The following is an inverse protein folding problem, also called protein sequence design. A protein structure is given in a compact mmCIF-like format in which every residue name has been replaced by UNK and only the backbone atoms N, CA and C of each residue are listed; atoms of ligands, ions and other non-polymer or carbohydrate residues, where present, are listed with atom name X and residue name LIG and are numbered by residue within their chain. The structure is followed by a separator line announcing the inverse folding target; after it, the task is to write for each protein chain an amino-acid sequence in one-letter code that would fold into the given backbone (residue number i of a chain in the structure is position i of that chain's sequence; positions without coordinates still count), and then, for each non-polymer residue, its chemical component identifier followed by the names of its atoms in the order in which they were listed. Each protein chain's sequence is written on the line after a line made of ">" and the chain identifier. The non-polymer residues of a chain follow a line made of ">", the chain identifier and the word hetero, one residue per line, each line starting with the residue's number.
data_IF_166450735539
#
_entry.id   IF_166450735539
#
_cell.length_a   1.000
_cell.length_b   1.000
_cell.length_c   1.000
_cell.angle_alpha   90.00
_cell.angle_beta   90.00
_cell.angle_gamma   90.00
#
_symmetry.space_group_name_H-M   'P 1'
#
loop_
_entity.id
_entity.type
_entity.pdbx_description
1 polymer ?
#
# COMPACT_ATOMS: atom_id res chain seq x y z
N UNK A 1 -79.88 -106.22 9.66
CA UNK A 1 -79.14 -105.16 9.39
C UNK A 1 -80.00 -105.24 8.02
N UNK A 2 -80.51 -104.27 7.42
CA UNK A 2 -81.11 -104.16 6.42
C UNK A 2 -79.98 -103.81 5.20
N UNK A 3 -80.17 -104.12 3.76
CA UNK A 3 -79.55 -103.93 2.64
C UNK A 3 -79.41 -102.36 2.67
N UNK A 4 -80.14 -101.66 2.96
CA UNK A 4 -80.10 -100.51 2.79
C UNK A 4 -79.21 -99.55 3.51
N UNK A 5 -78.84 -100.15 4.80
CA UNK A 5 -77.80 -99.39 6.14
C UNK A 5 -76.05 -99.99 5.52
N UNK A 6 -76.28 -100.32 4.67
CA UNK A 6 -74.71 -101.16 3.62
C UNK A 6 -74.61 -99.66 2.70
N UNK A 7 -75.54 -99.71 1.91
CA UNK A 7 -75.59 -98.96 1.04
C UNK A 7 -75.12 -97.30 1.47
N UNK A 8 -75.94 -97.07 2.19
CA UNK A 8 -75.28 -95.63 2.52
C UNK A 8 -73.76 -95.56 3.86
N UNK A 9 -73.34 -96.57 3.94
CA UNK A 9 -72.07 -96.56 4.90
C UNK A 9 -71.37 -96.46 3.18
N UNK A 10 -71.59 -97.50 2.28
CA UNK A 10 -70.55 -97.39 1.04
C UNK A 10 -70.89 -95.81 0.40
N UNK A 11 -71.75 -95.22 0.14
CA UNK A 11 -72.22 -94.03 0.01
C UNK A 11 -70.49 -93.19 0.62
N UNK A 12 -71.13 -92.55 1.90
CA UNK A 12 -70.17 -92.02 2.81
C UNK A 12 -68.76 -92.12 2.56
N UNK A 13 -68.35 -93.74 2.25
CA UNK A 13 -66.98 -93.80 2.06
C UNK A 13 -66.65 -93.48 0.53
N UNK A 14 -67.48 -93.74 -0.23
CA UNK A 14 -67.05 -92.66 -1.54
C UNK A 14 -67.14 -91.28 -1.45
N UNK A 15 -67.98 -90.86 -1.17
CA UNK A 15 -67.73 -89.62 -0.57
C UNK A 15 -66.24 -88.62 0.46
N UNK A 16 -65.91 -89.57 1.42
CA UNK A 16 -64.83 -89.79 1.94
C UNK A 16 -63.66 -89.06 0.80
N UNK A 17 -63.79 -90.40 0.01
CA UNK A 17 -62.41 -90.85 -1.32
C UNK A 17 -62.45 -89.52 -2.22
N UNK A 18 -63.71 -89.09 -2.85
CA UNK A 18 -63.59 -87.48 -3.10
C UNK A 18 -62.95 -86.63 -2.53
N UNK A 19 -63.35 -86.48 -1.40
CA UNK A 19 -62.62 -85.22 -0.58
C UNK A 19 -61.22 -85.54 -0.37
N UNK A 20 -60.81 -86.38 0.09
CA UNK A 20 -59.29 -87.00 -0.06
C UNK A 20 -58.85 -86.37 -1.84
N UNK A 21 -59.78 -86.95 -2.38
CA UNK A 21 -58.80 -86.51 -4.04
C UNK A 21 -58.76 -84.95 -4.20
N UNK A 22 -59.96 -83.98 -3.77
CA UNK A 22 -59.79 -82.92 -3.67
C UNK A 22 -58.95 -82.43 -2.97
N UNK A 23 -58.70 -82.78 -1.86
CA UNK A 23 -57.66 -82.04 -1.10
C UNK A 23 -55.93 -82.54 -1.79
N UNK A 24 -56.48 -83.69 -2.33
CA UNK A 24 -54.68 -83.89 -2.73
C UNK A 24 -54.44 -82.90 -3.77
N UNK A 25 -55.81 -83.18 -4.85
CA UNK A 25 -55.68 -81.83 -5.91
C UNK A 25 -54.76 -80.38 -5.52
N UNK A 26 -55.59 -79.51 -4.32
CA UNK A 26 -55.20 -78.45 -3.55
C UNK A 26 -53.76 -78.72 -3.23
N UNK A 27 -53.44 -79.79 -2.66
CA UNK A 27 -52.77 -79.78 -1.99
C UNK A 27 -51.25 -79.43 -3.34
N UNK A 28 -51.10 -80.35 -4.38
CA UNK A 28 -50.61 -80.27 -5.62
C UNK A 28 -50.44 -79.02 -6.20
N UNK A 29 -51.79 -78.50 -6.37
CA UNK A 29 -51.47 -76.84 -7.35
C UNK A 29 -51.18 -75.96 -5.98
N UNK A 30 -51.14 -76.43 -4.94
CA UNK A 30 -50.30 -75.07 -4.22
C UNK A 30 -48.89 -75.67 -4.11
N UNK A 31 -48.46 -76.93 -4.08
CA UNK A 31 -47.12 -77.24 -4.38
C UNK A 31 -46.48 -76.14 -5.22
N UNK A 32 -47.11 -76.82 -6.34
CA UNK A 32 -46.94 -75.85 -7.82
C UNK A 32 -46.82 -74.88 -7.80
N UNK A 33 -47.98 -74.09 -6.98
CA UNK A 33 -47.82 -72.36 -6.76
C UNK A 33 -46.47 -71.93 -6.08
N UNK A 34 -46.64 -72.72 -4.67
CA UNK A 34 -45.14 -72.26 -3.74
C UNK A 34 -44.09 -72.62 -4.93
N UNK A 35 -43.32 -73.98 -5.52
CA UNK A 35 -42.39 -73.70 -6.62
C UNK A 35 -42.10 -72.53 -7.38
N UNK A 36 -43.25 -72.45 -8.19
CA UNK A 36 -43.19 -71.27 -9.18
C UNK A 36 -43.00 -70.05 -8.68
N UNK A 37 -43.80 -70.07 -7.26
CA UNK A 37 -43.44 -68.48 -6.42
C UNK A 37 -41.78 -68.78 -5.80
N UNK A 38 -41.19 -69.48 -5.95
CA UNK A 38 -39.97 -69.54 -5.00
C UNK A 38 -38.78 -69.56 -6.13
N UNK A 39 -39.14 -69.88 -7.32
CA UNK A 39 -37.78 -69.86 -8.37
C UNK A 39 -38.22 -68.52 -8.66
N UNK A 40 -39.24 -67.79 -8.83
CA UNK A 40 -39.37 -66.47 -9.17
C UNK A 40 -38.17 -65.70 -8.29
N UNK A 41 -38.79 -65.88 -6.73
CA UNK A 41 -37.90 -65.05 -5.45
C UNK A 41 -36.74 -65.28 -6.11
N UNK A 42 -36.08 -66.42 -5.98
CA UNK A 42 -34.98 -67.16 -5.94
C UNK A 42 -34.04 -65.82 -7.21
N UNK A 43 -34.72 -65.89 -8.65
CA UNK A 43 -33.84 -65.33 -9.78
C UNK A 43 -33.93 -63.66 -9.10
N UNK A 44 -34.92 -63.04 -8.30
CA UNK A 44 -34.89 -61.86 -8.02
C UNK A 44 -33.98 -61.74 -7.24
N UNK A 45 -33.84 -62.11 -5.88
CA UNK A 45 -32.86 -62.11 -4.97
C UNK A 45 -31.09 -62.46 -5.62
N UNK A 46 -30.85 -63.38 -6.86
CA UNK A 46 -30.03 -63.54 -7.72
C UNK A 46 -29.67 -61.93 -8.49
N UNK A 47 -30.69 -61.37 -9.31
CA UNK A 47 -30.63 -60.14 -9.55
C UNK A 47 -30.14 -59.00 -8.89
N UNK A 48 -31.00 -59.01 -7.44
CA UNK A 48 -30.48 -57.57 -6.34
C UNK A 48 -28.97 -57.85 -6.17
N UNK A 49 -28.85 -59.38 -5.80
CA UNK A 49 -27.48 -59.28 -5.52
C UNK A 49 -26.63 -59.35 -6.17
N UNK A 50 -26.58 -58.97 -7.34
CA UNK A 50 -25.78 -58.68 -8.63
C UNK A 50 -25.57 -57.50 -8.62
N UNK A 51 -26.92 -56.56 -8.37
CA UNK A 51 -26.76 -55.43 -8.77
C UNK A 51 -26.19 -54.62 -7.38
N UNK A 52 -26.69 -54.95 -6.40
CA UNK A 52 -25.89 -54.38 -5.41
C UNK A 52 -24.85 -54.63 -5.29
N UNK A 53 -23.84 -55.73 -5.67
CA UNK A 53 -21.96 -55.75 -5.88
C UNK A 53 -21.65 -54.74 -6.67
N UNK A 54 -22.60 -55.00 -8.00
CA UNK A 54 -21.83 -53.63 -8.86
C UNK A 54 -22.04 -52.34 -8.55
N UNK A 55 -23.12 -51.96 -7.62
CA UNK A 55 -23.23 -50.83 -6.94
C UNK A 55 -21.63 -50.52 -5.63
N UNK A 56 -21.47 -51.20 -5.06
CA UNK A 56 -20.80 -51.58 -4.26
C UNK A 56 -19.59 -51.19 -5.08
N UNK A 57 -19.34 -51.66 -6.08
CA UNK A 57 -17.90 -51.50 -6.86
C UNK A 57 -17.85 -50.11 -7.26
N UNK A 58 -19.03 -50.06 -7.97
CA UNK A 58 -19.29 -48.32 -8.39
C UNK A 58 -19.02 -47.38 -7.26
N UNK A 59 -18.99 -47.63 -6.55
CA UNK A 59 -19.32 -46.36 -5.33
C UNK A 59 -17.94 -46.75 -4.79
N UNK A 60 -16.99 -47.77 -4.73
CA UNK A 60 -15.57 -47.88 -4.32
C UNK A 60 -15.06 -46.69 -5.44
N UNK A 61 -15.04 -47.08 -6.23
CA UNK A 61 -14.02 -46.70 -7.67
C UNK A 61 -14.64 -45.15 -7.82
N UNK A 62 -15.79 -44.71 -7.28
CA UNK A 62 -15.87 -43.30 -7.25
C UNK A 62 -15.35 -42.73 -5.95
N UNK A 63 -15.48 -43.65 -4.56
CA UNK A 63 -14.02 -42.93 -3.42
C UNK A 63 -13.18 -42.89 -3.41
N UNK A 64 -12.27 -43.61 -4.44
CA UNK A 64 -11.23 -43.98 -5.04
C UNK A 64 -10.57 -42.49 -6.05
N UNK A 65 -11.88 -42.00 -6.53
CA UNK A 65 -11.42 -41.03 -7.82
C UNK A 65 -11.31 -39.86 -6.85
N UNK A 66 -12.79 -39.62 -6.12
CA UNK A 66 -12.65 -38.60 -5.05
C UNK A 66 -11.12 -38.51 -4.06
N UNK A 67 -10.91 -39.40 -3.81
CA UNK A 67 -10.09 -39.57 -2.69
C UNK A 67 -8.72 -39.04 -3.63
N UNK A 68 -8.47 -39.47 -5.02
CA UNK A 68 -7.46 -38.92 -5.81
C UNK A 68 -7.70 -37.90 -5.77
N UNK A 69 -8.59 -37.42 -6.34
CA UNK A 69 -8.98 -35.58 -6.69
C UNK A 69 -8.02 -34.80 -5.68
N UNK A 70 -8.81 -35.23 -3.90
CA UNK A 70 -8.48 -35.29 -3.05
C UNK A 70 -6.66 -34.80 -2.55
N UNK A 71 -6.07 -35.63 -2.85
CA UNK A 71 -4.61 -36.07 -2.48
C UNK A 71 -4.44 -34.77 -3.99
N UNK A 72 -4.27 -34.70 -4.72
CA UNK A 72 -4.15 -33.92 -5.79
C UNK A 72 -4.37 -32.53 -5.75
N UNK A 73 -5.51 -31.97 -5.33
CA UNK A 73 -5.77 -30.56 -4.60
C UNK A 73 -4.97 -30.49 -3.11
N UNK A 74 -4.53 -31.06 -2.43
CA UNK A 74 -3.90 -31.08 -1.28
C UNK A 74 -2.31 -31.30 -1.53
N UNK A 75 -1.66 -31.30 -2.88
CA UNK A 75 -0.19 -31.35 -3.15
C UNK A 75 0.27 -29.88 -3.27
N UNK A 76 1.05 -29.83 -2.63
CA UNK A 76 2.07 -28.30 -2.26
C UNK A 76 0.93 -27.13 -1.41
N UNK A 77 0.78 -27.24 -0.90
CA UNK A 77 -0.01 -26.46 -0.42
C UNK A 77 0.80 -25.39 0.16
N UNK A 78 0.24 -24.10 -0.22
CA UNK A 78 0.69 -22.60 0.09
C UNK A 78 -0.42 -21.63 0.61
N UNK A 79 0.99 -20.70 1.70
CA UNK A 79 0.22 -19.41 2.04
C UNK A 79 0.93 -18.16 1.23
N UNK A 80 -0.03 -17.40 0.94
CA UNK A 80 0.67 -15.99 0.47
C UNK A 80 0.29 -14.92 0.91
N UNK A 81 1.38 -13.92 1.13
CA UNK A 81 1.15 -12.87 1.75
C UNK A 81 1.30 -11.47 0.65
N UNK A 82 0.58 -10.44 0.63
CA UNK A 82 0.00 -9.26 -0.45
C UNK A 82 0.13 -8.89 0.55
N UNK A 83 0.82 -7.48 -0.10
CA UNK A 83 1.51 -6.13 1.06
C UNK A 83 1.63 -5.33 0.04
N UNK A 84 0.82 -4.05 0.34
CA UNK A 84 0.81 -2.35 -0.04
C UNK A 84 1.82 -1.74 0.44
N UNK A 85 3.03 -1.96 0.30
CA UNK A 85 4.12 -0.51 0.61
C UNK A 85 3.72 1.08 0.88
N UNK A 86 2.62 0.91 0.15
CA UNK A 86 1.96 2.81 0.80
C UNK A 86 1.49 2.57 2.45
N UNK A 87 0.87 1.15 2.55
CA UNK A 87 0.44 1.01 4.04
C UNK A 87 1.30 0.22 5.08
N UNK A 88 1.62 -0.46 4.47
CA UNK A 88 3.11 -1.28 5.13
C UNK A 88 4.56 -0.81 5.31
N UNK A 89 4.29 -0.29 6.02
CA UNK A 89 5.99 0.40 6.17
C UNK A 89 6.80 -0.24 7.43
N UNK A 90 8.07 -0.94 6.76
CA UNK A 90 8.76 -1.07 8.15
C UNK A 90 9.33 -0.30 8.86
N UNK A 91 9.38 -1.17 10.45
CA UNK A 91 10.30 0.07 11.53
C UNK A 91 11.47 0.85 10.90
N UNK A 92 11.97 1.46 11.53
CA UNK A 92 12.88 2.69 10.98
C UNK A 92 14.47 1.94 11.48
N UNK A 93 14.59 1.18 12.42
CA UNK A 93 16.17 0.50 12.65
C UNK A 93 16.01 -0.65 11.29
N UNK A 94 14.85 -1.39 10.88
CA UNK A 94 15.25 -2.24 9.51
C UNK A 94 15.55 -1.31 8.22
N UNK A 95 15.14 -0.38 8.06
CA UNK A 95 15.20 0.70 7.02
C UNK A 95 17.10 1.24 6.91
N UNK A 96 17.10 1.60 8.29
CA UNK A 96 18.39 2.33 8.58
C UNK A 96 19.49 1.34 8.43
N UNK A 97 19.38 0.26 7.92
CA UNK A 97 20.68 -1.12 8.43
C UNK A 97 20.97 -1.53 7.18
N UNK A 98 20.06 -1.03 6.01
CA UNK A 98 20.13 -1.45 4.56
C UNK A 98 20.13 -2.89 4.46
N UNK A 99 20.75 -3.71 3.69
CA UNK A 99 21.14 -5.04 3.80
C UNK A 99 20.93 -6.13 4.73
N UNK A 100 21.48 -5.58 5.66
CA UNK A 100 20.96 -6.59 6.99
C UNK A 100 19.46 -6.10 7.98
N UNK A 101 19.72 -5.24 7.50
CA UNK A 101 18.25 -4.82 7.64
C UNK A 101 17.00 -5.78 7.05
N UNK A 102 16.83 -5.58 6.15
CA UNK A 102 15.86 -6.32 4.58
C UNK A 102 15.97 -7.87 4.74
N UNK A 103 17.53 -8.53 5.39
CA UNK A 103 17.39 -9.82 5.90
C UNK A 103 16.48 -9.91 6.88
N UNK A 104 17.21 -8.97 8.21
CA UNK A 104 16.38 -9.24 9.70
C UNK A 104 14.62 -8.79 9.49
N UNK A 105 14.50 -8.12 8.79
CA UNK A 105 12.85 -7.93 8.16
C UNK A 105 11.71 -9.36 7.47
N UNK A 106 12.55 -9.53 6.60
CA UNK A 106 12.60 -10.87 6.07
C UNK A 106 12.34 -12.51 6.34
N UNK A 107 13.34 -12.21 7.68
CA UNK A 107 13.30 -13.52 8.58
C UNK A 107 12.34 -13.78 9.87
N UNK A 108 12.27 -11.94 10.15
CA UNK A 108 10.90 -11.70 11.05
C UNK A 108 9.67 -11.80 10.47
N UNK A 109 9.68 -11.97 9.24
CA UNK A 109 8.00 -11.99 8.76
C UNK A 109 7.92 -13.02 8.39
N UNK A 110 8.79 -14.26 7.91
CA UNK A 110 8.91 -15.64 7.62
C UNK A 110 8.17 -16.34 9.28
N UNK A 111 9.14 -16.08 10.04
CA UNK A 111 8.61 -16.35 11.38
C UNK A 111 7.48 -16.38 11.64
N UNK A 112 6.49 -15.07 12.13
CA UNK A 112 5.20 -14.60 11.64
C UNK A 112 4.41 -15.27 11.39
N UNK A 113 5.00 -15.88 9.68
CA UNK A 113 3.94 -16.70 9.15
C UNK A 113 4.17 -17.84 9.48
N UNK A 114 4.88 -18.42 10.10
CA UNK A 114 5.37 -19.79 10.76
C UNK A 114 4.60 -20.67 11.70
N UNK A 115 4.60 -18.75 12.58
CA UNK A 115 3.96 -19.14 14.17
C UNK A 115 2.25 -19.26 13.77
N UNK A 116 1.88 -18.14 13.17
CA UNK A 116 0.57 -18.00 12.00
C UNK A 116 -0.38 -19.39 11.82
N UNK A 117 0.45 -19.99 10.87
CA UNK A 117 0.73 -21.14 10.35
C UNK A 117 0.72 -22.36 11.47
N UNK A 118 1.04 -22.36 12.22
CA UNK A 118 1.03 -23.30 13.57
C UNK A 118 -0.09 -23.49 14.22
N UNK A 119 -0.96 -22.00 14.62
CA UNK A 119 -1.30 -21.54 15.33
C UNK A 119 -2.88 -21.49 15.14
N UNK A 120 -3.08 -21.21 13.54
CA UNK A 120 -4.68 -21.72 12.59
C UNK A 120 -4.42 -22.34 11.81
N UNK A 121 -3.99 -22.94 11.31
CA UNK A 121 -3.46 -23.87 10.15
C UNK A 121 -3.07 -25.50 10.43
N UNK A 122 -3.07 -26.21 11.69
CA UNK A 122 -2.68 -27.24 11.77
C UNK A 122 -2.58 -28.07 10.91
N UNK A 123 -4.14 -28.69 10.10
CA UNK A 123 -4.17 -29.20 9.23
C UNK A 123 -3.36 -29.35 7.79
N UNK A 124 -2.75 -28.00 7.38
CA UNK A 124 -1.58 -28.08 6.54
C UNK A 124 -0.19 -28.04 7.12
N UNK A 125 0.20 -29.56 6.43
CA UNK A 125 1.71 -29.93 7.10
C UNK A 125 2.57 -28.94 5.82
N UNK A 126 3.10 -27.90 6.58
CA UNK A 126 4.39 -27.64 6.03
C UNK A 126 3.91 -27.09 4.40
N UNK A 127 2.87 -25.84 4.74
CA UNK A 127 2.75 -24.99 3.58
C UNK A 127 4.19 -24.39 2.85
N UNK A 128 4.34 -24.04 1.28
CA UNK A 128 5.24 -23.45 0.91
C UNK A 128 4.85 -21.79 1.40
N UNK A 129 5.65 -20.76 2.01
CA UNK A 129 5.05 -18.85 2.62
C UNK A 129 5.56 -18.34 1.43
N UNK A 130 4.85 -17.54 0.71
CA UNK A 130 5.06 -17.20 -0.25
C UNK A 130 4.73 -15.41 0.25
N UNK A 131 5.70 -14.81 -0.23
CA UNK A 131 5.46 -12.84 0.55
C UNK A 131 5.62 -12.18 -0.61
N UNK A 132 4.59 -11.37 -1.28
CA UNK A 132 4.90 -10.48 -2.43
C UNK A 132 4.62 -8.74 -1.52
N UNK A 133 5.29 -8.07 -1.70
CA UNK A 133 4.96 -6.67 -1.08
C UNK A 133 5.20 -5.57 -2.65
N UNK A 134 4.26 -4.92 -3.22
CA UNK A 134 4.91 -4.06 -4.12
C UNK A 134 4.83 -2.99 -3.47
N UNK A 135 5.55 -2.00 -4.03
CA UNK A 135 6.05 -0.26 -3.47
C UNK A 135 6.10 0.15 -4.29
N UNK A 136 6.15 1.46 -4.54
CA UNK A 136 6.86 2.53 -5.32
C UNK A 136 8.26 2.66 -4.39
N UNK A 137 9.14 2.41 -4.80
CA UNK A 137 10.56 2.49 -4.15
C UNK A 137 10.98 3.76 -4.10
N UNK A 138 10.78 4.27 -5.25
CA UNK A 138 11.33 6.22 -5.44
C UNK A 138 10.40 6.65 -4.46
N UNK A 139 9.40 7.16 -4.14
CA UNK A 139 8.22 7.45 -3.43
C UNK A 139 8.34 7.27 -2.26
N UNK A 140 8.57 5.92 -1.65
CA UNK A 140 8.92 5.50 -0.19
C UNK A 140 10.54 5.80 -0.09
N UNK A 141 11.62 5.93 -0.70
CA UNK A 141 12.65 6.43 -0.39
C UNK A 141 12.59 8.07 -0.25
N UNK A 142 12.54 8.67 -1.13
CA UNK A 142 11.89 10.12 -0.83
C UNK A 142 10.92 10.49 0.37
N UNK A 143 9.90 9.55 0.89
CA UNK A 143 9.69 10.06 2.11
C UNK A 143 9.96 9.20 3.05
N UNK A 144 11.07 8.53 3.49
CA UNK A 144 12.27 8.18 4.43
C UNK A 144 12.93 9.70 4.92
N UNK A 145 13.80 9.96 3.58
CA UNK A 145 14.40 10.72 3.76
C UNK A 145 13.80 11.87 4.04
N UNK A 146 12.42 12.73 3.95
CA UNK A 146 11.81 13.83 4.21
C UNK A 146 11.59 13.44 5.62
N UNK A 147 11.24 11.92 6.19
CA UNK A 147 11.10 11.73 7.67
C UNK A 147 12.32 11.63 8.65
N UNK A 148 12.81 11.65 7.96
CA UNK A 148 14.94 11.88 8.82
C UNK A 148 15.28 10.43 8.98
N UNK A 149 14.72 9.30 8.57
CA UNK A 149 14.75 7.73 9.23
C UNK A 149 16.24 7.43 8.11
N UNK A 150 16.28 8.01 6.87
CA UNK A 150 17.49 7.82 6.51
C UNK A 150 18.27 9.34 5.46
N UNK A 151 19.68 9.51 5.37
CA UNK A 151 20.24 10.66 4.92
C UNK A 151 20.31 9.95 3.63
N UNK A 152 20.70 9.00 3.77
CA UNK A 152 21.39 8.19 2.17
C UNK A 152 20.12 7.00 1.27
N UNK A 153 19.60 7.96 0.50
CA UNK A 153 18.78 7.10 -0.63
C UNK A 153 19.26 5.65 -1.09
N UNK A 154 20.38 5.32 -0.74
CA UNK A 154 20.92 4.02 -1.54
C UNK A 154 20.71 2.58 -0.02
N UNK A 155 20.56 3.64 1.09
CA UNK A 155 20.08 2.23 2.41
C UNK A 155 18.56 1.97 1.63
N UNK A 156 17.89 2.21 1.56
CA UNK A 156 16.49 1.48 1.02
C UNK A 156 16.62 0.58 0.05
N UNK A 157 17.35 1.03 -1.14
CA UNK A 157 17.90 -0.16 -2.52
C UNK A 157 18.10 -1.47 -1.32
N UNK A 158 19.46 -0.94 -0.95
CA UNK A 158 19.81 -2.23 -0.09
C UNK A 158 19.08 -3.13 0.76
N UNK A 159 18.36 -2.26 1.58
CA UNK A 159 17.05 -2.68 2.16
C UNK A 159 16.31 -3.83 1.43
N UNK A 160 15.67 -3.55 0.45
CA UNK A 160 15.05 -4.54 -0.82
C UNK A 160 16.23 -5.58 -1.09
N UNK A 161 17.25 -5.37 -1.78
CA UNK A 161 18.07 -6.66 -1.88
C UNK A 161 18.52 -7.43 -0.42
N UNK A 162 18.43 -6.96 0.80
CA UNK A 162 18.59 -7.72 1.26
C UNK A 162 17.69 -8.16 2.08
N UNK A 163 16.35 -7.70 1.48
CA UNK A 163 14.98 -8.53 1.69
C UNK A 163 14.73 -9.86 0.72
N UNK A 164 14.48 -9.31 -0.34
CA UNK A 164 14.42 -10.10 -1.56
C UNK A 164 15.84 -11.04 -1.64
N UNK A 165 16.69 -11.28 -0.86
CA UNK A 165 17.88 -11.94 -1.11
C UNK A 165 17.90 -13.40 0.16
N UNK A 166 16.94 -12.60 1.12
CA UNK A 166 16.72 -13.79 2.16
C UNK A 166 16.03 -15.13 2.10
N UNK A 167 15.20 -15.21 1.56
CA UNK A 167 14.00 -16.13 1.06
C UNK A 167 14.04 -16.34 -0.66
N UNK A 168 13.92 -17.52 -1.49
CA UNK A 168 13.44 -17.53 -2.81
C UNK A 168 12.41 -17.26 -3.12
N UNK A 169 11.02 -17.17 -2.01
CA UNK A 169 9.37 -16.90 -2.15
C UNK A 169 9.33 -15.76 -1.32
N UNK A 170 10.41 -14.65 -1.13
CA UNK A 170 9.89 -13.26 -1.02
C UNK A 170 10.45 -12.23 -1.78
N UNK A 171 9.92 -11.49 -1.55
CA UNK A 171 9.55 -10.24 -3.30
C UNK A 171 9.09 -8.80 -2.64
N UNK A 172 9.66 -7.97 -2.62
CA UNK A 172 9.80 -6.51 -2.56
C UNK A 172 9.57 -6.26 -4.20
N UNK A 173 8.60 -5.95 -5.23
CA UNK A 173 8.59 -5.13 -6.36
C UNK A 173 8.37 -4.02 -6.44
N UNK A 174 9.16 -3.11 -7.24
CA UNK A 174 9.05 -1.93 -7.53
C UNK A 174 8.20 -1.79 -8.59
N UNK A 175 6.90 -0.85 -8.21
CA UNK A 175 5.64 -1.14 -8.83
C UNK A 175 6.23 0.64 -9.89
N UNK A 176 7.04 1.21 -9.43
CA UNK A 176 7.34 2.69 -10.70
C UNK A 176 6.26 3.61 -9.85
N UNK A 177 6.53 4.88 -10.58
CA UNK A 177 5.38 5.99 -10.14
C UNK A 177 4.49 6.16 -10.83
N UNK A 178 3.55 4.98 -11.56
CA UNK A 178 2.15 5.07 -12.12
C UNK A 178 1.45 5.00 -10.59
N UNK A 179 0.62 5.96 -10.98
CA UNK A 179 -0.32 5.55 -9.65
C UNK A 179 -0.89 4.58 -10.12
N UNK A 180 -1.98 3.96 -8.74
CA UNK A 180 -2.86 2.77 -8.25
C UNK A 180 -1.62 1.32 -8.86
N UNK A 181 -0.51 1.60 -9.57
CA UNK A 181 -0.05 0.04 -9.80
C UNK A 181 0.28 -1.26 -9.04
N UNK A 182 0.47 -0.48 -7.62
CA UNK A 182 0.72 -1.34 -6.78
C UNK A 182 -0.75 -2.27 -6.24
N UNK A 183 -1.99 -1.42 -6.50
CA UNK A 183 -3.21 -1.50 -6.08
C UNK A 183 -3.96 -2.33 -7.23
N UNK A 184 -3.54 -2.51 -8.21
CA UNK A 184 -4.12 -3.16 -9.51
C UNK A 184 -3.34 -4.81 -9.12
N UNK A 185 -1.86 -4.56 -9.03
CA UNK A 185 -1.06 -5.72 -8.76
C UNK A 185 -1.99 -6.68 -7.69
N UNK A 186 -2.33 -6.03 -6.66
CA UNK A 186 -2.55 -7.02 -5.22
C UNK A 186 -3.74 -7.93 -5.71
N UNK A 187 -4.88 -6.79 -6.41
CA UNK A 187 -6.20 -6.80 -6.48
C UNK A 187 -6.35 -8.47 -7.43
N UNK A 188 -5.46 -8.71 -8.73
CA UNK A 188 -5.29 -9.55 -9.89
C UNK A 188 -4.40 -10.60 -9.17
N UNK A 189 -3.56 -10.48 -8.29
CA UNK A 189 -2.96 -11.72 -7.16
C UNK A 189 -4.15 -12.26 -6.26
N UNK A 190 -4.36 -11.34 -5.73
CA UNK A 190 -5.75 -11.67 -5.16
C UNK A 190 -6.87 -12.67 -5.45
N UNK A 191 -7.51 -12.30 -6.69
CA UNK A 191 -8.39 -13.08 -7.23
C UNK A 191 -7.97 -14.36 -7.58
N UNK A 192 -6.46 -14.50 -8.28
CA UNK A 192 -5.65 -15.57 -8.86
C UNK A 192 -5.81 -16.77 -7.58
N UNK A 193 -5.45 -16.09 -6.63
CA UNK A 193 -5.19 -16.80 -5.63
C UNK A 193 -6.51 -17.23 -4.65
N UNK A 194 -7.22 -16.48 -4.58
CA UNK A 194 -8.53 -16.82 -3.73
C UNK A 194 -9.46 -18.25 -4.94
N UNK A 195 -9.49 -18.20 -5.46
CA UNK A 195 -10.11 -19.75 -6.07
C UNK A 195 -9.15 -20.62 -6.32
N UNK A 196 -7.44 -20.41 -5.80
CA UNK A 196 -6.75 -21.80 -6.36
C UNK A 196 -6.65 -22.48 -5.51
N UNK A 197 -6.91 -24.05 -5.82
CA UNK A 197 -7.49 -24.85 -4.74
C UNK A 197 -6.07 -25.53 -3.71
N UNK A 198 -4.78 -25.21 -4.28
CA UNK A 198 -3.75 -25.36 -3.31
C UNK A 198 -3.09 -24.13 -2.73
N UNK A 199 -3.59 -22.57 -2.63
CA UNK A 199 -4.04 -21.66 -2.11
C UNK A 199 -4.58 -21.95 -0.84
N UNK A 200 -4.47 -22.11 0.77
CA UNK A 200 -4.84 -22.38 1.71
C UNK A 200 -5.20 -21.33 2.47
N UNK A 201 -4.24 -19.95 2.14
CA UNK A 201 -4.57 -18.81 2.96
C UNK A 201 -4.04 -18.21 2.22
N UNK A 202 -4.55 -16.70 2.32
CA UNK A 202 -4.60 -15.31 1.90
C UNK A 202 -4.35 -14.68 3.16
N UNK A 203 -2.90 -13.87 3.38
CA UNK A 203 -2.57 -13.07 4.46
C UNK A 203 -2.84 -11.34 3.03
N UNK A 204 -3.39 -11.01 3.84
CA UNK A 204 -4.01 -9.02 2.50
C UNK A 204 -3.40 -8.24 3.46
N UNK A 205 -2.83 -7.26 3.56
CA UNK A 205 -2.46 -6.11 4.18
C UNK A 205 -2.29 -5.11 2.80
N UNK A 206 -3.18 -4.41 2.94
CA UNK A 206 -3.34 -2.97 1.85
C UNK A 206 -4.28 -1.74 2.44
N UNK A 207 -3.91 -0.60 1.98
CA UNK A 207 -4.53 0.51 1.81
C UNK A 207 -6.40 0.41 1.93
N UNK A 208 -6.36 0.83 2.88
CA UNK A 208 -8.20 1.80 2.50
C UNK A 208 -8.81 1.92 1.13
N UNK A 209 -8.95 1.63 -0.20
CA UNK A 209 -8.80 1.71 -1.06
C UNK A 209 -10.01 0.45 -1.64
N UNK A 210 -11.26 1.75 -2.27
CA UNK A 210 -12.25 0.96 -2.68
C UNK A 210 -12.21 -0.04 -3.80
N UNK A 211 -11.35 -0.02 -4.33
CA UNK A 211 -11.46 -1.27 -5.40
C UNK A 211 -10.88 -2.59 -5.25
N UNK A 212 -10.54 -2.57 -4.02
CA UNK A 212 -10.44 -3.99 -3.08
C UNK A 212 -11.69 -4.42 -2.15
N UNK A 213 -12.61 -2.96 -1.48
CA UNK A 213 -13.44 -3.24 -0.91
C UNK A 213 -14.74 -4.11 -1.95
N UNK A 214 -14.64 -3.92 -3.44
CA UNK A 214 -15.63 -4.18 -4.17
C UNK A 214 -15.03 -5.81 -4.09
N UNK A 215 -13.73 -6.12 -4.37
CA UNK A 215 -13.43 -7.45 -4.46
C UNK A 215 -13.86 -8.85 -3.49
N UNK A 216 -13.42 -7.52 -2.40
CA UNK A 216 -14.08 -8.83 -0.83
C UNK A 216 -15.37 -8.44 -0.75
N UNK A 217 -16.04 -7.36 -0.99
CA UNK A 217 -17.40 -7.29 -0.78
C UNK A 217 -18.06 -8.33 -1.48
N UNK A 218 -17.37 -8.28 -2.96
CA UNK A 218 -18.04 -9.60 -4.18
C UNK A 218 -18.44 -10.89 -3.13
N UNK A 219 -17.53 -11.41 -2.49
CA UNK A 219 -17.31 -12.61 -1.59
C UNK A 219 -17.81 -12.86 -0.19
N UNK A 220 -18.26 -11.90 0.85
CA UNK A 220 -19.17 -11.98 1.44
C UNK A 220 -20.19 -13.13 2.06
N UNK A 221 -20.53 -12.91 0.95
CA UNK A 221 -21.97 -14.49 1.23
C UNK A 221 -21.20 -15.67 1.03
N UNK A 222 -19.99 -16.08 0.28
CA UNK A 222 -19.17 -17.44 0.69
C UNK A 222 -18.30 -17.68 2.10
N UNK A 223 -19.17 -18.04 3.06
CA UNK A 223 -17.99 -18.51 4.17
C UNK A 223 -16.72 -19.61 4.02
N UNK A 224 -16.45 -20.02 2.71
CA UNK A 224 -15.56 -21.18 2.87
C UNK A 224 -14.47 -20.16 2.39
N UNK A 225 -14.59 -19.41 1.06
CA UNK A 225 -14.01 -18.19 0.71
C UNK A 225 -13.37 -17.18 1.83
N UNK A 226 -14.43 -16.68 2.32
CA UNK A 226 -13.91 -16.04 3.94
C UNK A 226 -13.31 -16.17 4.61
N UNK A 227 -12.81 -17.67 4.61
CA UNK A 227 -12.12 -18.69 5.80
C UNK A 227 -10.77 -18.45 5.04
N UNK A 228 -10.77 -18.41 4.19
CA UNK A 228 -9.22 -18.28 3.55
C UNK A 228 -8.25 -17.08 3.26
N UNK A 229 -9.27 -16.10 3.86
CA UNK A 229 -8.70 -14.46 3.70
C UNK A 229 -8.37 -14.15 5.20
N UNK A 230 -6.98 -13.48 5.13
CA UNK A 230 -6.83 -12.56 6.72
C UNK A 230 -6.26 -11.32 6.64
N UNK A 231 -7.05 -10.74 6.77
CA UNK A 231 -6.93 -8.66 7.19
C UNK A 231 -5.34 -8.70 7.75
N UNK A 232 -4.46 -7.70 7.58
CA UNK A 232 -3.50 -7.57 8.29
C UNK A 232 -3.41 -5.95 8.23
N UNK A 233 -3.05 -5.63 9.59
CA UNK A 233 -3.35 -3.96 10.16
C UNK A 233 -2.27 -3.68 10.20
N UNK A 234 -1.25 -2.92 9.48
CA UNK A 234 -0.55 -2.08 10.63
C UNK A 234 -0.65 -0.48 10.72
N UNK A 235 -1.43 -0.05 10.30
CA UNK A 235 -1.97 1.69 10.59
C UNK A 235 -3.93 1.00 10.50
N UNK A 236 -4.47 2.11 11.72
CA UNK A 236 -5.94 1.70 11.33
C UNK A 236 -6.77 1.82 10.22
N UNK A 237 -7.97 0.60 9.79
CA UNK A 237 -8.36 0.33 8.86
C UNK A 237 -9.06 1.87 8.96
N UNK A 238 -9.48 2.49 7.82
CA UNK A 238 -9.65 3.63 7.00
C UNK A 238 -11.72 2.78 7.01
N UNK A 239 -12.58 3.84 6.77
CA UNK A 239 -14.11 3.09 6.82
C UNK A 239 -14.59 2.22 6.25
N UNK A 240 -14.52 2.33 4.77
CA UNK A 240 -14.22 0.54 3.95
C UNK A 240 -14.24 -0.60 4.57
N UNK A 241 -12.73 -0.43 4.80
CA UNK A 241 -12.12 -2.18 5.72
C UNK A 241 -12.80 -2.35 6.66
N UNK A 242 -12.58 -0.98 7.88
CA UNK A 242 -13.43 -1.45 9.15
C UNK A 242 -14.73 -1.99 8.98
N UNK A 243 -15.76 -1.40 7.97
CA UNK A 243 -16.93 -2.13 7.58
C UNK A 243 -17.25 -3.64 7.52
N UNK A 244 -15.97 -3.91 6.96
CA UNK A 244 -15.97 -5.67 6.49
C UNK A 244 -15.04 -6.53 7.81
N UNK A 245 -14.33 -5.58 8.33
CA UNK A 245 -12.80 -6.21 9.11
C UNK A 245 -13.31 -7.35 10.39
N UNK A 246 -14.68 -6.97 10.48
CA UNK A 246 -15.66 -8.22 11.66
C UNK A 246 -16.01 -9.73 10.95
N UNK A 247 -15.86 -9.62 9.62
CA UNK A 247 -16.10 -11.08 8.88
C UNK A 247 -15.35 -11.53 8.38
N UNK A 248 -14.24 -11.00 9.16
CA UNK A 248 -12.73 -11.42 8.64
C UNK A 248 -11.90 -11.72 9.59
N UNK A 249 -10.72 -12.24 9.50
CA UNK A 249 -9.57 -12.50 10.94
C UNK A 249 -8.83 -11.23 10.50
N UNK A 250 -8.31 -10.68 11.67
CA UNK A 250 -7.52 -9.67 11.49
C UNK A 250 -5.97 -9.93 12.63
N UNK A 251 -4.93 -9.91 12.12
CA UNK A 251 -3.77 -9.78 12.25
C UNK A 251 -2.74 -8.62 12.57
N UNK A 252 -1.86 -7.97 13.45
CA UNK A 252 -0.83 -6.56 13.48
C UNK A 252 0.26 -7.39 13.93
N UNK A 253 1.13 -7.22 13.09
CA UNK A 253 2.60 -7.22 13.18
C UNK A 253 3.39 -6.12 13.72
N UNK A 254 3.20 -5.56 15.36
CA UNK A 254 3.60 -4.62 15.43
C UNK A 254 5.65 -4.46 15.61
N UNK A 255 5.79 -5.68 15.89
CA UNK A 255 7.66 -5.49 15.34
C UNK A 255 7.92 -5.22 14.72
N UNK A 256 7.53 -5.68 13.23
CA UNK A 256 7.77 -5.59 11.90
C UNK A 256 7.60 -3.92 11.18
N UNK A 257 6.32 -3.70 11.27
CA UNK A 257 6.07 -2.39 10.60
C UNK A 257 5.77 -1.42 11.80
N UNK A 258 5.42 -0.22 10.99
CA UNK A 258 5.48 0.80 11.85
C UNK A 258 3.47 0.76 12.06
N UNK A 259 3.00 1.61 13.94
CA UNK A 259 2.04 1.81 13.57
C UNK A 259 1.51 3.31 13.12
N UNK A 260 2.68 3.75 11.82
CA UNK A 260 2.16 5.48 12.15
C UNK A 260 3.17 5.49 10.43
N UNK A 261 2.45 6.46 9.81
CA UNK A 261 2.69 6.96 8.71
C UNK A 261 4.22 8.00 9.06
N UNK A 262 5.41 7.89 7.81
CA UNK A 262 6.11 8.88 8.32
C UNK A 262 5.85 10.49 7.59
N UNK A 263 6.13 10.98 8.77
CA UNK A 263 5.69 12.51 8.85
C UNK A 263 7.18 13.27 8.25
N UNK A 264 6.76 14.25 7.19
CA UNK A 264 8.51 15.27 7.11
C UNK A 264 8.64 16.02 8.32
N UNK A 265 10.29 15.76 8.66
CA UNK A 265 10.25 16.74 9.62
C UNK A 265 10.65 17.63 9.17
N UNK A 266 10.32 19.12 9.54
CA UNK A 266 10.41 20.45 9.25
C UNK A 266 11.08 21.32 10.01
N UNK A 267 12.46 20.71 9.49
CA UNK A 267 13.72 21.28 10.10
C UNK A 267 14.20 21.44 8.87
N UNK A 268 15.25 23.03 9.29
CA UNK A 268 16.08 23.31 8.08
C UNK A 268 16.93 22.83 7.28
N UNK A 269 16.76 21.86 6.49
CA UNK A 269 17.97 20.62 6.13
C UNK A 269 19.25 21.48 5.25
N UNK A 270 18.60 22.30 5.11
CA UNK A 270 20.38 23.28 4.40
C UNK A 270 21.53 23.22 5.31
N UNK A 271 21.30 22.41 6.66
CA UNK A 271 22.38 22.89 7.47
C UNK A 271 23.27 21.54 7.70
N UNK A 272 22.63 20.29 7.57
CA UNK A 272 23.41 19.17 7.95
C UNK A 272 24.69 18.48 7.32
N UNK A 273 24.45 18.95 5.92
CA UNK A 273 25.42 18.20 4.52
C UNK A 273 26.29 18.95 4.22
N UNK A 274 27.40 19.86 5.64
CA UNK A 274 28.04 20.67 5.69
C UNK A 274 29.19 20.66 6.46
N UNK A 275 29.15 19.11 7.12
CA UNK A 275 30.40 18.77 8.03
C UNK A 275 30.55 16.71 7.57
N UNK A 276 31.39 16.78 6.59
CA UNK A 276 32.66 15.87 6.79
C UNK A 276 32.99 15.90 8.05
N UNK A 277 33.32 14.97 8.86
CA UNK A 277 34.52 15.45 9.75
C UNK A 277 36.13 15.18 9.06
N UNK A 278 36.39 16.59 9.43
CA UNK A 278 37.90 16.18 8.87
C UNK A 278 38.88 15.51 9.99
N UNK A 279 39.39 14.53 8.95
CA UNK A 279 40.01 13.50 10.11
C UNK A 279 41.63 13.99 10.24
N UNK A 280 41.96 13.94 11.93
CA UNK A 280 43.03 14.39 12.37
C UNK A 280 44.13 13.85 12.38
N UNK A 281 45.27 14.84 12.02
CA UNK A 281 46.61 14.29 11.66
C UNK A 281 47.21 15.45 12.54
N UNK A 282 47.57 15.73 13.75
CA UNK A 282 48.89 16.04 14.35
C UNK A 282 49.35 17.30 14.57
N UNK A 283 50.35 17.78 15.62
CA UNK A 283 50.30 18.74 16.27
C UNK A 283 51.17 20.12 15.71
N UNK A 284 51.01 21.26 16.12
CA UNK A 284 51.79 22.47 16.23
C UNK A 284 52.25 22.42 17.92
N UNK A 285 54.09 22.60 17.68
CA UNK A 285 54.76 23.11 18.96
C UNK A 285 55.05 23.96 19.55
N UNK A 286 54.79 24.21 20.72
CA UNK A 286 54.92 25.48 21.34
C UNK A 286 56.34 25.41 21.76
N UNK A 287 57.03 27.11 21.96
CA UNK A 287 58.50 27.40 22.28
C UNK A 287 59.06 27.76 23.42
N UNK A 288 60.52 27.06 23.04
CA UNK A 288 61.26 27.38 24.16
C UNK A 288 62.66 27.41 24.02
N UNK A 289 63.67 27.84 24.39
CA UNK A 289 64.83 28.76 24.27
C UNK A 289 66.11 28.33 23.88
N UNK A 290 67.22 28.80 23.04
CA UNK A 290 68.55 28.85 23.59
C UNK A 290 69.67 28.98 22.32
N UNK A 291 70.05 30.24 22.04
CA UNK A 291 71.49 30.70 21.44
C UNK A 291 72.22 29.93 20.33
N UNK A 292 73.42 30.88 19.99
CA UNK A 292 73.37 29.94 19.00
C UNK A 292 75.15 30.27 18.64
N UNK A 293 76.45 30.14 17.67
CA UNK A 293 76.16 30.74 16.10
C UNK A 293 76.80 29.48 15.41
N UNK A 294 76.82 29.89 13.53
CA UNK A 294 78.12 29.83 12.88
C UNK A 294 77.73 29.96 11.26
N UNK A 295 78.26 30.95 10.94
CA UNK A 295 78.04 31.36 9.07
C UNK A 295 78.42 30.53 8.31
N UNK A 296 77.96 30.27 7.06
CA UNK A 296 79.33 30.51 6.45
C UNK A 296 78.22 30.64 4.86
N UNK A 297 77.79 31.34 3.84
CA UNK A 297 78.45 31.51 3.00
C UNK A 297 77.68 31.05 1.52
N UNK A 298 77.01 31.07 0.46
CA UNK A 298 77.65 32.51 -0.52
C UNK A 298 75.87 32.80 -0.98
N UNK A 299 76.06 34.66 -1.05
CA UNK A 299 76.13 35.18 -1.96
C UNK A 299 75.89 34.71 -3.80
N UNK A 300 75.36 35.23 -4.55
CA UNK A 300 75.12 37.11 -4.70
C UNK A 300 74.39 37.48 -5.97
N UNK A 301 74.37 38.52 -6.03
CA UNK A 301 73.76 39.44 -6.65
C UNK A 301 72.89 39.53 -7.89
N UNK A 302 71.65 40.47 -7.74
CA UNK A 302 71.34 41.65 -8.06
C UNK A 302 71.64 41.98 -9.62
N UNK A 303 70.80 43.28 -10.21
CA UNK A 303 69.19 43.68 -10.68
C UNK A 303 69.67 44.07 -11.94
N UNK A 304 68.04 44.47 -12.85
CA UNK A 304 68.14 45.36 -13.27
C UNK A 304 67.16 45.24 -14.84
N UNK A 305 65.81 45.89 -14.84
CA UNK A 305 65.62 46.82 -15.89
C UNK A 305 65.30 46.55 -17.75
N UNK A 306 64.16 46.19 -17.64
CA UNK A 306 63.34 47.04 -19.21
C UNK A 306 64.16 47.11 -20.48
N UNK A 307 63.19 46.61 -21.14
CA UNK A 307 62.55 47.21 -22.35
C UNK A 307 62.38 46.61 -23.58
N UNK A 308 60.91 47.00 -24.35
CA UNK A 308 59.65 46.46 -24.53
C UNK A 308 60.28 47.14 -26.64
N UNK A 309 59.66 46.54 -27.53
CA UNK A 309 58.91 47.44 -28.79
C UNK A 309 58.03 46.32 -29.43
N UNK A 310 57.42 47.10 -29.67
CA UNK A 310 55.78 47.44 -30.93
C UNK A 310 55.43 45.75 -31.64
N UNK A 311 54.51 45.82 -32.23
CA UNK A 311 53.41 46.83 -32.83
C UNK A 311 52.10 46.25 -32.96
N UNK A 312 51.07 46.39 -32.75
CA UNK A 312 50.21 47.32 -33.74
C UNK A 312 48.74 47.90 -32.71
N UNK A 313 48.13 48.72 -32.89
CA UNK A 313 46.73 49.31 -32.58
C UNK A 313 46.11 50.04 -33.89
N UNK A 314 44.63 50.05 -33.84
CA UNK A 314 43.65 51.19 -33.25
C UNK A 314 42.01 50.33 -33.38
N UNK A 315 41.26 50.38 -32.50
CA UNK A 315 41.13 51.82 -31.48
C UNK A 315 39.39 51.81 -31.32
N UNK A 316 39.27 51.66 -30.11
CA UNK A 316 38.19 52.63 -29.09
C UNK A 316 36.86 51.98 -28.93
N UNK A 317 36.07 52.71 -28.43
CA UNK A 317 36.06 53.04 -26.98
C UNK A 317 35.60 52.74 -25.61
N UNK A 318 36.35 53.58 -24.30
CA UNK A 318 36.06 53.02 -23.32
C UNK A 318 34.30 53.47 -22.62
N UNK A 319 34.02 52.47 -21.67
CA UNK A 319 32.99 53.03 -20.77
C UNK A 319 33.68 52.87 -19.23
N UNK A 320 33.47 53.07 -18.50
CA UNK A 320 33.75 53.05 -17.31
C UNK A 320 33.34 52.13 -16.19
N UNK A 321 34.40 51.38 -15.57
CA UNK A 321 33.98 50.90 -14.25
C UNK A 321 33.69 51.54 -12.77
N UNK A 322 32.77 51.54 -12.81
CA UNK A 322 31.85 51.95 -11.24
C UNK A 322 31.80 50.91 -10.65
N UNK A 323 32.67 51.01 -9.68
CA UNK A 323 32.01 49.86 -8.27
C UNK A 323 30.96 50.29 -7.45
N UNK A 324 29.79 50.16 -7.89
CA UNK A 324 28.78 49.79 -6.71
C UNK A 324 28.69 49.22 -5.73
N UNK A 325 29.17 49.76 -4.93
CA UNK A 325 28.56 49.89 -3.74
C UNK A 325 27.56 49.15 -3.26
N UNK A 326 27.28 47.71 -3.15
CA UNK A 326 26.04 47.48 -2.88
C UNK A 326 25.62 47.79 -1.60
N UNK A 327 24.28 48.71 -1.55
CA UNK A 327 23.97 49.27 -0.06
C UNK A 327 23.30 48.22 0.58
N UNK A 328 24.33 48.41 1.82
CA UNK A 328 23.27 47.31 3.03
C UNK A 328 21.95 47.18 3.20
N UNK A 329 21.52 46.19 2.59
CA UNK A 329 20.02 45.81 3.09
C UNK A 329 19.55 46.04 4.64
N UNK A 330 18.72 46.90 5.23
CA UNK A 330 18.41 47.27 6.40
C UNK A 330 18.03 45.75 6.92
N UNK A 331 18.19 45.31 8.56
CA UNK A 331 18.18 43.91 8.68
C UNK A 331 16.20 43.59 8.53
N UNK A 332 15.83 42.79 7.53
CA UNK A 332 14.61 42.58 7.69
C UNK A 332 13.94 42.39 8.81
N UNK A 333 12.81 42.85 9.15
CA UNK A 333 12.08 42.22 10.07
C UNK A 333 11.67 40.68 9.71
N UNK A 334 11.35 40.21 10.84
CA UNK A 334 10.83 39.06 10.66
C UNK A 334 9.21 38.92 10.37
N UNK A 335 9.60 37.99 9.26
CA UNK A 335 7.80 38.27 8.51
C UNK A 335 6.90 37.40 9.44
N UNK A 336 6.18 37.90 10.32
CA UNK A 336 5.34 37.51 11.40
C UNK A 336 4.02 36.74 10.13
N UNK A 337 3.31 35.45 10.72
CA UNK A 337 2.06 35.17 9.97
C UNK A 337 1.07 36.08 11.09
N UNK A 338 0.13 36.54 10.27
CA UNK A 338 -0.44 37.37 10.92
C UNK A 338 -1.92 36.36 11.13
N UNK A 339 -2.57 36.56 12.25
CA UNK A 339 -3.84 35.75 12.68
C UNK A 339 -4.62 36.48 13.62
N UNK A 340 -5.80 36.03 13.28
CA UNK A 340 -7.02 36.14 13.74
C UNK A 340 -7.35 36.16 15.02
N UNK A 341 -8.57 36.03 16.18
CA UNK A 341 -8.54 36.02 17.68
C UNK A 341 -8.80 34.69 18.27
N UNK A 342 -8.95 33.69 17.04
CA UNK A 342 -9.11 32.46 17.38
C UNK A 342 -7.71 31.77 17.02
N UNK A 343 -6.58 32.71 16.35
CA UNK A 343 -5.08 31.78 15.81
C UNK A 343 -5.49 31.49 14.46
N UNK A 344 -6.35 31.67 13.97
CA UNK A 344 -6.05 31.28 12.35
C UNK A 344 -5.20 32.37 11.58
N UNK A 345 -4.58 31.32 10.66
CA UNK A 345 -3.58 32.54 9.33
C UNK A 345 -5.05 33.05 9.10
N UNK A 346 -4.31 34.40 8.98
CA UNK A 346 -4.93 35.22 8.29
C UNK A 346 -3.91 36.14 6.80
N UNK A 347 -4.32 35.57 5.74
CA UNK A 347 -3.58 36.24 4.72
C UNK A 347 -4.12 37.64 4.07
N UNK A 348 -3.74 38.98 3.73
CA UNK A 348 -4.03 39.85 3.27
C UNK A 348 -3.86 39.77 1.72
N UNK A 349 -5.12 39.07 0.58
CA UNK A 349 -5.53 39.06 -0.38
C UNK A 349 -6.87 39.39 -0.69
N UNK A 350 -6.80 39.91 -1.02
CA UNK A 350 -8.11 40.89 -1.69
C UNK A 350 -8.33 40.43 -3.08
N UNK A 351 -9.37 39.41 -3.17
CA UNK A 351 -9.21 39.17 -4.83
C UNK A 351 -10.12 39.74 -5.74
N UNK A 352 -11.49 40.21 -5.29
CA UNK A 352 -12.09 41.56 -5.38
C UNK A 352 -11.66 42.86 -6.36
N UNK A 353 -10.42 42.89 -6.26
CA UNK A 353 -9.12 43.82 -6.59
C UNK A 353 -8.73 43.37 -7.90
N UNK A 354 -8.50 42.31 -8.48
CA UNK A 354 -7.83 41.46 -9.39
C UNK A 354 -8.52 41.70 -10.66
N UNK A 355 -8.13 42.26 -11.44
CA UNK A 355 -8.45 41.65 -12.81
C UNK A 355 -9.02 40.38 -13.09
N UNK A 356 -10.35 40.12 -13.34
CA UNK A 356 -10.11 38.43 -14.15
C UNK A 356 -10.09 38.31 -15.37
N UNK A 357 -9.87 39.27 -16.24
CA UNK A 357 -9.10 39.10 -17.64
C UNK A 357 -8.15 39.15 -17.98
N UNK A 358 -7.02 39.65 -17.32
CA UNK A 358 -5.99 39.70 -17.20
C UNK A 358 -4.97 38.39 -15.99
N UNK A 359 -6.18 37.71 -15.24
CA UNK A 359 -5.76 36.73 -13.95
C UNK A 359 -5.97 35.43 -15.08
N UNK A 360 -7.12 35.18 -15.84
CA UNK A 360 -7.50 34.26 -16.99
C UNK A 360 -6.61 33.92 -18.18
N UNK A 361 -5.78 35.64 -19.03
CA UNK A 361 -4.87 35.15 -19.64
C UNK A 361 -3.64 34.80 -18.74
N UNK A 362 -2.94 35.36 -17.62
CA UNK A 362 -1.73 34.70 -16.95
C UNK A 362 -2.13 33.07 -16.58
N UNK A 363 -3.59 32.87 -16.49
CA UNK A 363 -3.20 31.73 -16.50
C UNK A 363 -2.89 30.51 -17.48
N UNK A 364 -3.42 30.69 -18.30
CA UNK A 364 -2.82 29.94 -19.89
C UNK A 364 -1.17 29.79 -20.41
N UNK A 365 -0.70 30.93 -19.49
CA UNK A 365 0.71 31.12 -19.89
C UNK A 365 1.30 29.94 -18.95
N UNK A 366 1.03 28.90 -17.68
CA UNK A 366 1.41 27.72 -17.24
C UNK A 366 2.77 27.83 -16.68
N UNK A 367 2.82 29.45 -15.95
CA UNK A 367 4.03 29.87 -15.11
C UNK A 367 4.41 29.32 -13.69
N UNK A 368 5.56 29.02 -13.76
CA UNK A 368 5.43 28.04 -12.06
C UNK A 368 5.88 29.00 -11.27
N UNK A 369 5.04 28.73 -10.37
CA UNK A 369 4.50 29.21 -8.93
C UNK A 369 5.68 29.27 -8.18
N UNK A 370 6.74 28.46 -7.81
CA UNK A 370 7.56 28.63 -7.37
C UNK A 370 8.51 29.29 -7.86
N UNK A 371 9.38 28.91 -9.48
CA UNK A 371 10.54 30.01 -9.68
C UNK A 371 9.77 31.09 -9.92
N UNK A 372 8.67 31.45 -10.30
CA UNK A 372 8.27 33.41 -10.07
C UNK A 372 8.29 33.83 -8.96
N UNK A 373 7.60 32.71 -8.26
CA UNK A 373 7.61 33.24 -6.31
C UNK A 373 8.22 33.62 -5.41
N UNK A 374 8.83 32.14 -5.54
CA UNK A 374 9.79 31.93 -4.35
C UNK A 374 11.95 32.53 -4.92
N UNK A 375 11.60 32.20 -6.27
CA UNK A 375 12.46 32.62 -7.35
C UNK A 375 13.69 31.67 -7.91
N UNK A 376 13.29 30.27 -7.22
CA UNK A 376 13.60 28.91 -7.72
C UNK A 376 12.73 27.95 -7.47
N UNK A 377 12.88 27.24 -8.91
CA UNK A 377 12.38 25.65 -8.84
C UNK A 377 12.74 24.83 -8.63
N UNK A 378 12.39 23.73 -7.28
CA UNK A 378 12.95 22.69 -7.13
C UNK A 378 12.97 21.43 -7.63
N UNK A 379 12.19 22.08 -9.17
CA UNK A 379 12.22 21.20 -9.89
C UNK A 379 13.19 20.88 -11.32
N UNK A 380 13.92 20.18 -11.47
CA UNK A 380 14.86 20.22 -13.20
C UNK A 380 14.16 20.27 -13.89
N UNK A 381 13.63 19.14 -14.21
CA UNK A 381 12.76 19.52 -15.72
C UNK A 381 11.28 19.71 -15.69
N UNK A 382 11.19 21.14 -14.80
CA UNK A 382 9.62 21.48 -14.91
C UNK A 382 9.25 22.12 -16.25
N UNK A 383 7.77 21.26 -15.96
CA UNK A 383 6.96 21.55 -17.42
C UNK A 383 6.13 23.32 -17.55
N UNK A 384 6.62 23.65 -16.26
CA UNK A 384 6.08 24.83 -16.36
C UNK A 384 6.92 26.08 -16.67
N UNK A 385 6.49 27.61 -17.16
CA UNK A 385 7.51 28.36 -18.05
C UNK A 385 8.53 28.86 -17.09
N UNK A 386 9.62 29.81 -17.23
CA UNK A 386 10.39 29.96 -16.07
C UNK A 386 10.88 31.25 -17.17
N UNK A 387 10.51 31.59 -18.07
CA UNK A 387 11.69 32.28 -18.95
C UNK A 387 10.46 33.60 -19.10
N UNK A 388 9.37 33.60 -18.26
CA UNK A 388 8.27 34.59 -18.78
C UNK A 388 8.98 35.50 -17.70
N UNK A 389 8.70 37.17 -18.02
CA UNK A 389 9.26 38.28 -17.15
C UNK A 389 8.55 38.75 -16.35
N UNK A 390 7.79 38.94 -15.51
CA UNK A 390 6.85 38.95 -14.70
C UNK A 390 6.94 40.45 -14.53
N UNK A 391 5.78 41.12 -14.57
CA UNK A 391 5.43 42.72 -14.46
C UNK A 391 4.78 42.96 -12.91
N UNK A 392 5.33 43.87 -12.12
CA UNK A 392 4.51 43.94 -10.80
C UNK A 392 3.49 43.46 -10.58
N UNK A 393 2.45 44.27 -11.35
CA UNK A 393 1.12 43.24 -11.22
C UNK A 393 0.36 41.65 -11.87
N UNK A 394 1.04 41.29 -12.73
CA UNK A 394 1.42 40.12 -12.96
C UNK A 394 1.91 38.89 -12.12
N UNK A 395 2.70 39.97 -10.62
CA UNK A 395 3.48 39.08 -9.89
C UNK A 395 2.44 39.02 -8.61
N UNK A 396 1.45 39.98 -8.76
CA UNK A 396 0.56 39.88 -7.51
C UNK A 396 -0.90 39.10 -7.69
N UNK A 397 -1.61 39.17 -9.23
CA UNK A 397 -2.19 37.86 -9.95
C UNK A 397 -1.37 36.95 -9.75
N UNK A 398 -0.33 35.88 -10.48
CA UNK A 398 0.41 35.34 -10.01
C UNK A 398 -0.08 34.74 -8.41
N UNK A 399 0.74 35.42 -7.54
CA UNK A 399 0.63 35.21 -6.22
C UNK A 399 -1.27 34.80 -5.95
N UNK A 400 -1.92 35.21 -6.31
CA UNK A 400 -3.36 35.29 -6.17
C UNK A 400 -4.07 33.71 -7.16
N UNK A 401 -3.46 33.44 -8.06
CA UNK A 401 -4.12 32.27 -8.36
C UNK A 401 -2.94 31.34 -8.09
N UNK A 402 -1.94 31.16 -7.25
CA UNK A 402 -1.34 30.37 -6.82
C UNK A 402 -2.19 30.03 -5.12
N UNK A 403 -2.67 31.03 -4.40
CA UNK A 403 -3.37 30.97 -3.71
C UNK A 403 -5.00 30.38 -3.58
N UNK A 404 -5.32 29.99 -4.58
CA UNK A 404 -6.63 29.31 -5.04
C UNK A 404 -6.21 27.84 -5.16
N UNK A 405 -5.13 27.52 -4.94
CA UNK A 405 -4.20 25.85 -4.37
C UNK A 405 -4.91 25.88 -2.72
N UNK A 406 -5.15 25.19 -2.32
CA UNK A 406 -5.39 25.06 -0.67
C UNK A 406 -4.03 24.78 -0.69
N UNK A 407 -3.34 25.59 0.77
CA UNK A 407 -2.25 24.84 1.79
C UNK A 407 -2.66 23.49 2.20
N UNK A 408 -1.96 22.73 1.96
CA UNK A 408 -1.91 21.52 2.81
C UNK A 408 -1.84 21.75 4.87
N UNK A 409 -1.27 22.54 4.84
CA UNK A 409 -1.49 23.11 6.45
C UNK A 409 -2.64 23.84 6.69
N UNK A 410 -3.32 24.47 6.30
CA UNK A 410 -4.62 25.22 5.69
C UNK A 410 -4.28 26.31 6.76
N UNK A 411 -5.27 27.02 7.71
CA UNK A 411 -5.23 28.04 8.43
C UNK A 411 -4.73 27.65 9.50
N UNK A 412 -3.51 26.85 9.80
CA UNK A 412 -2.38 26.53 10.93
C UNK A 412 -1.14 26.86 10.58
N UNK A 413 -0.71 27.03 9.14
CA UNK A 413 0.39 27.14 8.60
C UNK A 413 1.10 28.34 8.68
N UNK A 414 2.22 28.33 9.30
CA UNK A 414 3.59 29.05 9.87
C UNK A 414 4.47 29.32 8.95
N UNK A 415 4.15 29.52 8.01
CA UNK A 415 5.30 29.59 6.83
C UNK A 415 4.72 31.26 6.29
N UNK A 416 5.47 32.15 7.02
CA UNK A 416 5.72 33.76 6.41
C UNK A 416 5.73 33.78 4.49
N UNK A 417 6.40 32.80 4.14
CA UNK A 417 6.58 32.71 2.60
C UNK A 417 5.67 31.81 1.84
N UNK A 418 4.66 31.10 2.45
CA UNK A 418 3.53 30.31 1.88
C UNK A 418 2.74 30.82 0.80
N UNK A 419 3.09 30.16 -0.99
CA UNK A 419 2.92 31.06 -1.69
C UNK A 419 0.92 30.24 -1.78
N UNK A 420 0.60 28.85 -1.08
CA UNK A 420 -1.19 28.36 -1.26
C UNK A 420 -1.47 29.54 -0.37
N UNK A 421 -3.08 28.71 -0.90
CA UNK A 421 -4.52 29.54 -0.16
C UNK A 421 -4.44 28.85 1.29
N UNK A 422 -4.82 29.52 2.21
CA UNK A 422 -4.98 29.08 3.72
C UNK A 422 -6.68 29.81 3.90
N UNK A 423 -7.40 29.86 2.67
CA UNK A 423 -8.46 30.19 3.58
C UNK A 423 -9.50 30.05 1.70
N UNK A 424 -10.70 29.29 1.62
CA UNK A 424 -11.31 29.98 0.94
C UNK A 424 -11.17 30.95 -0.16
N UNK A 425 -10.55 31.30 -1.32
CA UNK A 425 -10.48 32.80 -1.76
C UNK A 425 -12.33 33.61 -2.39
N UNK A 426 -12.66 33.03 -2.19
CA UNK A 426 -14.14 32.68 -2.60
C UNK A 426 -15.59 32.81 -1.84
N UNK A 427 -15.03 32.56 -0.21
CA UNK A 427 -16.07 32.58 1.19
C UNK A 427 -15.87 33.89 1.43
N UNK A 428 -17.05 34.66 1.59
CA UNK A 428 -16.86 36.32 2.17
C UNK A 428 -16.33 35.57 3.80
N UNK A 429 -16.17 36.51 5.08
CA UNK A 429 -16.19 36.40 6.52
C UNK A 429 -17.49 35.79 7.10
N UNK A 430 -18.15 35.02 7.88
CA UNK A 430 -19.29 34.58 8.03
C UNK A 430 -19.92 33.79 7.37
N UNK A 431 -19.72 33.49 6.18
CA UNK A 431 -20.17 32.87 5.32
C UNK A 431 -19.52 31.24 4.81
N UNK A 432 -20.05 30.33 5.53
CA UNK A 432 -19.54 28.83 5.52
C UNK A 432 -19.90 28.33 3.75
N UNK A 433 -20.40 28.94 3.43
CA UNK A 433 -20.80 28.09 1.61
C UNK A 433 -20.07 29.73 0.68
N UNK A 434 -19.61 28.73 -0.23
CA UNK A 434 -19.31 29.36 -1.35
C UNK A 434 -19.19 28.88 -2.55
N UNK A 435 -19.60 29.52 -4.15
CA UNK A 435 -20.24 29.13 -4.97
C UNK A 435 -19.36 27.54 -5.62
N UNK A 436 -19.14 27.04 -5.24
CA UNK A 436 -18.91 25.68 -5.68
C UNK A 436 -19.34 24.07 -4.71
N UNK A 437 -19.72 24.79 -3.08
CA UNK A 437 -20.38 24.13 -2.56
C UNK A 437 -19.32 22.25 -2.08
N UNK A 438 -20.45 21.70 -2.08
CA UNK A 438 -19.47 20.65 -2.31
C UNK A 438 -18.10 20.06 -3.06
N UNK A 439 -18.13 20.83 -4.06
CA UNK A 439 -17.39 20.50 -5.06
C UNK A 439 -16.08 21.47 -4.70
N UNK A 440 -15.59 22.41 -4.10
CA UNK A 440 -15.25 23.45 -4.12
C UNK A 440 -13.95 22.37 -3.09
N UNK A 441 -12.57 22.74 -3.41
CA UNK A 441 -11.09 22.44 -3.36
C UNK A 441 -10.71 22.77 -1.86
N UNK A 442 -10.98 23.72 -1.20
CA UNK A 442 -10.59 24.18 0.06
C UNK A 442 -11.83 23.51 0.95
N UNK A 443 -11.31 22.96 2.55
CA UNK A 443 -12.28 22.08 3.23
C UNK A 443 -13.19 23.08 3.58
N UNK A 444 -14.28 22.19 4.43
CA UNK A 444 -15.42 23.41 5.12
C UNK A 444 -15.01 23.88 5.78
N UNK A 445 -13.77 23.68 7.10
CA UNK A 445 -13.17 24.58 8.06
C UNK A 445 -12.39 25.88 7.35
N UNK A 446 -12.20 25.80 5.98
CA UNK A 446 -11.55 27.06 5.29
C UNK A 446 -12.30 28.33 4.70
N UNK A 447 -13.86 27.87 5.47
CA UNK A 447 -14.98 29.21 4.52
C UNK A 447 -15.62 30.02 6.30
N UNK A 448 -16.12 31.15 5.63
CA UNK A 448 -16.39 32.05 6.40
C UNK A 448 -15.40 32.53 7.84
N UNK A 449 -14.16 32.62 7.10
CA UNK A 449 -12.91 32.67 8.38
C UNK A 449 -12.76 34.43 8.17
N UNK A 450 -12.71 34.57 9.59
CA UNK A 450 -12.45 35.90 10.42
C UNK A 450 -11.17 36.14 9.48
N UNK A 451 -11.35 37.61 8.86
CA UNK A 451 -10.21 38.07 8.49
C UNK A 451 -9.48 39.37 9.02
N UNK A 452 -10.17 39.58 9.93
CA UNK A 452 -9.22 40.56 11.35
C UNK A 452 -8.28 40.19 12.09
N UNK A 453 -6.97 40.87 11.73
CA UNK A 453 -6.07 40.38 12.61
C UNK A 453 -6.00 41.07 13.91
N UNK A 454 -5.09 40.48 14.85
CA UNK A 454 -5.17 40.54 16.31
C UNK A 454 -3.53 40.49 16.60
N UNK A 455 -3.33 41.54 17.74
CA UNK A 455 -2.20 41.16 18.26
C UNK A 455 -1.91 40.42 19.60
N UNK A 456 -3.00 39.50 19.86
CA UNK A 456 -3.04 38.49 21.05
C UNK A 456 -3.92 37.91 20.75
N UNK A 457 -3.78 36.61 20.59
CA UNK A 457 -4.40 35.60 19.73
C UNK A 457 -5.09 34.60 21.40
N UNK A 458 -6.67 34.84 21.66
CA UNK A 458 -7.06 33.76 22.24
C UNK A 458 -6.89 32.38 22.20
N UNK A 459 -6.10 31.70 23.19
CA UNK A 459 -5.70 29.91 23.03
C UNK A 459 -7.22 29.41 23.92
#
# INVERSE_FOLDING_TARGET
>A
MTATTYLDRYRNLVLTEQKKNLLIEELLQRVAQLEDAFEQEKLDHEREKRFNRDIQVHEMELMGQVSRFQLSMNRQPYIIVLLDGSGFIFKDEYLQKGTQGGKLAAQKLHDEIEAFNTDQLPSAKGPKLLTRMYINVKALSETCIRGGITTDPSLLQDFIRGFNSCYPSIDIVDTGAEADSAHNKIAEAFKLNLYNCHCHQILLGCADENSFFQVLGDHLDDKDLMGRVTLLEALPFGENLNAVSLSFRTLQWPEIFRDSKIFPIWSPWKAAVATQPRSQLTPSPKPETKLPPRSANQASTTPSVSLSLASTRPSSPEEKFQVVRSKAAAPAQPKVVERNKYGQRVDRLDMKRINQQDMNRLKKLKLCNYYHLQGECPMDDCQHDHSHKLTRSEHVMLTAIARMIPCRYGLECNDPECTFGHRCPYSEPGQRECHWGSSCRFEPASHGIDTTVVKVTKI
#
